data_IF_750464527939
#
_entry.id   IF_750464527939
#
_cell.length_a   1.000
_cell.length_b   1.000
_cell.length_c   1.000
_cell.angle_alpha   90.00
_cell.angle_beta   90.00
_cell.angle_gamma   90.00
#
_symmetry.space_group_name_H-M   'P 1'
#
loop_
_entity.id
_entity.type
_entity.pdbx_description
1 polymer ?
#
# COMPACT_ATOMS: atom_id res chain seq x y z
N UNK A 1 14.22 0.51 -24.33
CA UNK A 1 14.25 0.45 -23.20
C UNK A 1 14.56 -1.36 -22.90
N UNK A 2 15.37 -1.35 -21.96
CA UNK A 2 15.64 -2.83 -21.52
C UNK A 2 14.80 -3.27 -20.77
N UNK A 3 14.84 -4.65 -20.56
CA UNK A 3 13.56 -5.67 -19.50
C UNK A 3 14.15 -5.03 -18.21
N UNK A 4 15.24 -5.08 -17.98
CA UNK A 4 15.56 -4.56 -16.75
C UNK A 4 14.49 -3.02 -16.58
N UNK A 5 14.98 -2.17 -17.22
CA UNK A 5 14.51 -0.55 -17.00
C UNK A 5 13.05 -0.46 -17.07
N UNK A 6 12.20 -1.60 -17.98
CA UNK A 6 11.23 -1.43 -17.84
C UNK A 6 10.38 -2.20 -16.48
N UNK A 7 11.15 -3.04 -15.71
CA UNK A 7 10.95 -3.88 -14.80
C UNK A 7 10.77 -2.73 -13.80
N UNK A 8 12.28 -1.78 -13.22
CA UNK A 8 11.95 -0.80 -12.59
C UNK A 8 11.35 0.24 -13.03
N UNK A 9 10.88 0.68 -13.89
CA UNK A 9 9.72 1.45 -13.95
C UNK A 9 8.41 0.96 -13.62
N UNK A 10 7.86 -0.44 -13.75
CA UNK A 10 6.92 -0.93 -13.28
C UNK A 10 6.72 -0.47 -12.08
N UNK A 11 8.15 -1.56 -11.21
CA UNK A 11 7.66 -1.03 -9.65
C UNK A 11 7.01 0.11 -9.73
N UNK A 12 8.09 1.61 -9.82
CA UNK A 12 8.27 2.80 -9.84
C UNK A 12 6.62 3.28 -9.68
N UNK A 13 6.09 2.73 -10.83
CA UNK A 13 4.47 2.97 -11.18
C UNK A 13 3.45 2.55 -10.10
N UNK A 14 4.10 1.08 -9.89
CA UNK A 14 3.23 0.29 -8.72
C UNK A 14 3.16 0.91 -6.69
N UNK A 15 4.60 1.55 -6.89
CA UNK A 15 4.99 2.53 -5.67
C UNK A 15 4.35 3.83 -5.54
N UNK A 16 4.24 4.20 -6.55
CA UNK A 16 3.39 5.74 -6.90
C UNK A 16 1.51 5.59 -6.57
N UNK A 17 1.10 4.01 -7.08
CA UNK A 17 -0.58 3.89 -7.24
C UNK A 17 -0.75 3.54 -5.62
N UNK A 18 0.54 2.58 -4.76
CA UNK A 18 0.50 2.73 -3.19
C UNK A 18 0.15 4.48 -2.28
N UNK A 19 0.94 5.40 -3.38
CA UNK A 19 1.08 7.19 -2.72
C UNK A 19 -0.15 7.32 -2.60
N UNK A 20 -0.97 6.94 -4.19
CA UNK A 20 -2.20 7.78 -4.11
C UNK A 20 -3.09 7.56 -3.39
N UNK A 21 -3.03 5.74 -2.84
CA UNK A 21 -4.27 5.31 -2.31
C UNK A 21 -3.81 5.54 -0.98
N UNK A 22 -2.85 5.63 -0.45
CA UNK A 22 -2.65 6.79 0.90
C UNK A 22 -3.04 7.62 1.09
N UNK A 23 -3.47 8.99 -0.22
CA UNK A 23 -4.23 9.68 0.18
C UNK A 23 -5.58 10.02 -0.37
N UNK A 24 -5.78 9.10 -1.41
CA UNK A 24 -7.36 9.06 -1.17
C UNK A 24 -7.85 8.56 -0.05
N UNK A 25 -7.10 7.30 1.25
CA UNK A 25 -7.68 6.96 2.24
C UNK A 25 -7.98 7.97 3.29
N UNK A 26 -6.77 8.76 3.43
CA UNK A 26 -6.76 9.92 4.27
C UNK A 26 -7.47 10.72 3.96
N UNK A 27 -8.16 11.11 2.72
CA UNK A 27 -8.80 12.02 2.72
C UNK A 27 -10.17 11.25 2.89
N UNK A 28 -10.55 10.21 2.97
CA UNK A 28 -12.08 9.43 3.30
C UNK A 28 -11.63 9.07 4.63
N UNK A 29 -10.77 9.05 5.35
CA UNK A 29 -10.99 9.18 6.91
C UNK A 29 -10.70 10.71 7.42
N UNK A 30 -10.32 11.43 6.93
CA UNK A 30 -10.41 12.76 7.47
C UNK A 30 -12.11 13.17 7.36
N UNK A 31 -12.53 13.01 6.05
CA UNK A 31 -14.25 12.87 5.93
C UNK A 31 -14.89 12.27 6.75
N UNK A 32 -14.54 10.73 7.32
CA UNK A 32 -15.51 9.73 8.54
C UNK A 32 -15.09 10.56 9.67
N UNK A 33 -13.87 10.93 10.08
CA UNK A 33 -13.27 11.67 11.23
C UNK A 33 -14.20 12.47 11.98
N UNK A 34 -14.40 13.75 11.03
CA UNK A 34 -15.66 14.91 10.44
C UNK A 34 -17.28 14.37 11.46
N UNK A 35 -17.14 13.55 10.84
CA UNK A 35 -18.73 12.96 10.69
C UNK A 35 -19.13 11.93 12.03
N UNK A 36 -18.15 11.30 12.52
CA UNK A 36 -18.31 9.98 13.76
C UNK A 36 -17.64 10.62 14.83
N UNK A 37 -18.23 11.64 15.80
CA UNK A 37 -18.08 11.64 17.13
C UNK A 37 -18.72 10.93 18.05
N UNK A 38 -18.21 10.10 19.03
CA UNK A 38 -18.51 9.23 20.20
C UNK A 38 -18.47 10.34 21.27
N UNK A 39 -19.75 10.41 22.04
CA UNK A 39 -19.55 10.93 23.29
C UNK A 39 -18.93 10.27 24.43
N UNK A 40 -18.08 10.97 25.02
CA UNK A 40 -16.98 9.97 26.26
C UNK A 40 -16.85 10.88 27.39
N UNK A 41 -17.95 11.91 27.76
CA UNK A 41 -18.16 12.97 28.99
C UNK A 41 -18.84 13.75 29.03
N UNK A 42 -19.35 14.37 30.10
CA UNK A 42 -19.82 15.58 29.75
C UNK A 42 -19.40 16.35 28.91
N UNK A 43 -19.52 17.31 28.08
CA UNK A 43 -19.32 18.22 26.95
C UNK A 43 -18.11 17.53 26.50
N UNK A 44 -17.77 16.47 26.36
CA UNK A 44 -16.29 16.06 25.49
C UNK A 44 -17.08 14.87 24.90
N UNK A 45 -16.01 15.04 23.32
CA UNK A 45 -16.50 13.80 22.00
C UNK A 45 -15.03 13.70 21.64
N UNK A 46 -15.00 12.38 20.72
CA UNK A 46 -13.80 12.10 20.89
C UNK A 46 -14.15 11.70 19.16
N UNK A 47 -13.48 11.19 18.25
CA UNK A 47 -13.64 10.62 16.97
C UNK A 47 -13.70 8.74 17.02
N UNK A 48 -14.68 8.28 16.87
CA UNK A 48 -14.63 6.35 16.85
C UNK A 48 -13.41 6.25 16.05
N UNK A 49 -13.18 6.78 15.01
CA UNK A 49 -11.75 6.04 14.44
C UNK A 49 -10.41 6.92 15.17
N UNK A 50 -9.78 6.67 16.41
CA UNK A 50 -8.46 7.13 16.44
C UNK A 50 -7.23 7.52 15.82
N UNK A 51 -6.82 6.25 15.09
CA UNK A 51 -5.95 5.97 13.94
C UNK A 51 -6.17 6.22 12.55
N UNK A 52 -5.42 6.13 11.66
CA UNK A 52 -5.68 6.41 10.51
C UNK A 52 -4.50 4.59 9.82
N UNK A 53 -3.90 4.33 10.72
CA UNK A 53 -3.23 3.09 10.05
C UNK A 53 -4.26 1.27 10.48
N UNK A 54 -5.13 2.05 11.34
CA UNK A 54 -6.03 1.11 11.31
C UNK A 54 -7.03 1.06 9.80
N UNK A 55 -7.26 2.25 9.03
CA UNK A 55 -7.91 2.37 7.65
C UNK A 55 -7.36 1.79 6.90
N UNK A 56 -5.83 1.93 6.59
CA UNK A 56 -4.71 1.93 5.57
C UNK A 56 -3.36 1.77 6.14
N UNK A 57 -2.98 0.53 5.80
CA UNK A 57 -1.12 0.67 6.15
C UNK A 57 -0.48 0.42 5.34
N UNK A 58 -0.03 1.70 5.32
CA UNK A 58 1.16 1.82 3.97
C UNK A 58 1.90 1.05 4.15
N UNK A 59 2.88 0.63 5.39
CA UNK A 59 3.80 -0.02 4.78
C UNK A 59 3.79 -1.75 4.04
N UNK A 60 2.59 -1.84 5.02
CA UNK A 60 1.96 -3.29 4.68
C UNK A 60 1.59 -3.07 2.95
N UNK A 61 1.52 -2.18 2.46
CA UNK A 61 1.41 -2.28 1.03
C UNK A 61 2.49 -2.35 0.54
N UNK A 62 3.44 -1.13 0.83
CA UNK A 62 4.80 -1.07 0.05
C UNK A 62 5.38 -2.32 0.17
N UNK A 63 5.15 -3.05 1.19
CA UNK A 63 5.74 -4.64 1.35
C UNK A 63 5.30 -5.42 0.41
N UNK A 64 4.09 -5.38 -0.04
CA UNK A 64 3.15 -6.07 -0.91
C UNK A 64 3.74 -6.06 -2.20
N UNK A 65 3.94 -4.90 -2.85
CA UNK A 65 4.69 -4.59 -4.18
C UNK A 65 5.70 -5.04 -4.18
N UNK A 66 6.54 -5.18 -2.95
CA UNK A 66 8.65 -5.35 -3.24
C UNK A 66 8.28 -7.02 -3.15
N UNK A 67 7.55 -7.77 -2.69
CA UNK A 67 7.45 -8.98 -2.03
C UNK A 67 6.95 -9.56 -3.58
N UNK A 68 5.65 -9.20 -4.11
CA UNK A 68 5.57 -9.49 -5.56
C UNK A 68 6.91 -9.52 -6.37
N UNK A 69 7.39 -8.82 -6.20
CA UNK A 69 8.94 -8.32 -7.19
C UNK A 69 9.73 -9.86 -6.98
N UNK A 70 10.24 -9.88 -5.68
CA UNK A 70 11.10 -11.13 -5.22
C UNK A 70 10.48 -12.28 -5.67
N UNK A 71 9.50 -12.46 -5.71
CA UNK A 71 8.76 -13.69 -6.00
C UNK A 71 8.66 -13.72 -7.58
N UNK A 72 8.38 -13.03 -8.77
CA UNK A 72 8.89 -13.04 -9.74
C UNK A 72 10.16 -13.43 -10.35
N UNK A 73 11.16 -12.70 -9.55
CA UNK A 73 12.79 -12.72 -10.32
C UNK A 73 13.18 -14.18 -9.86
N UNK A 74 11.99 -15.20 -8.32
CA UNK A 74 12.61 -16.60 -8.23
C UNK A 74 12.05 -17.55 -9.42
N UNK A 75 11.06 -17.08 -9.50
CA UNK A 75 9.99 -17.68 -10.35
C UNK A 75 10.63 -18.10 -12.39
N UNK A 76 11.34 -16.99 -12.43
CA UNK A 76 12.33 -16.62 -13.53
C UNK A 76 13.64 -17.43 -13.36
N UNK A 77 14.02 -17.30 -12.40
CA UNK A 77 15.00 -18.19 -12.12
C UNK A 77 14.91 -19.43 -11.98
N UNK A 78 13.83 -19.96 -11.87
CA UNK A 78 13.64 -21.40 -11.59
C UNK A 78 12.89 -21.94 -12.79
N UNK A 79 12.32 -21.25 -14.04
CA UNK A 79 11.91 -21.21 -14.84
C UNK A 79 13.24 -21.53 -16.31
N UNK A 80 14.66 -20.84 -15.77
CA UNK A 80 15.80 -21.03 -16.85
C UNK A 80 16.30 -22.07 -16.46
N UNK A 81 16.16 -22.41 -14.87
CA UNK A 81 16.88 -23.90 -14.50
C UNK A 81 16.43 -25.00 -14.90
N UNK A 82 15.17 -25.21 -15.19
CA UNK A 82 14.62 -26.13 -16.03
C UNK A 82 14.26 -25.69 -17.66
N UNK A 83 14.51 -25.19 -17.85
CA UNK A 83 14.77 -25.43 -19.30
C UNK A 83 16.19 -26.00 -19.81
N UNK A 84 16.90 -26.09 -18.91
CA UNK A 84 18.58 -26.39 -19.62
C UNK A 84 19.39 -25.52 -19.97
N UNK A 85 19.17 -24.49 -20.04
CA UNK A 85 20.38 -23.72 -20.53
C UNK A 85 21.53 -23.60 -19.38
#
# INVERSE_FOLDING_TARGET
MTIPEYTLLMEAVQLREVDRDYRNHLQAFLNLAVKAEKKVGKNKTKPVYQRFRKFFDYEKEVDRVRNRKQKNERLDIIGRMMKGE
#
